data_IF_337789136194
#
_entry.id   IF_337789136194
#
_cell.length_a   1.000
_cell.length_b   1.000
_cell.length_c   1.000
_cell.angle_alpha   90.00
_cell.angle_beta   90.00
_cell.angle_gamma   90.00
#
_symmetry.space_group_name_H-M   'P 1'
#
loop_
_entity.id
_entity.type
_entity.pdbx_description
1 polymer ?
#
# COMPACT_ATOMS: atom_id res chain seq x y z
N UNK A 1 -1.26 20.87 5.45
CA UNK A 1 -2.14 19.21 5.75
C UNK A 1 -3.32 19.11 5.64
N UNK A 2 -4.48 20.05 6.11
CA UNK A 2 -6.22 19.73 6.39
C UNK A 2 -6.25 20.11 5.02
N UNK A 3 -5.71 20.58 4.00
CA UNK A 3 -6.59 21.17 2.32
C UNK A 3 -6.53 19.39 1.46
N UNK A 4 -5.47 19.20 1.56
CA UNK A 4 -5.15 18.45 0.89
C UNK A 4 -5.88 16.52 1.67
N UNK A 5 -5.66 16.37 3.06
CA UNK A 5 -6.43 15.82 3.31
C UNK A 5 -7.90 15.79 3.54
N UNK A 6 -8.68 16.79 3.09
CA UNK A 6 -10.02 17.07 2.51
C UNK A 6 -10.33 16.68 1.51
N UNK A 7 -9.17 16.92 0.25
CA UNK A 7 -9.59 16.41 -1.24
C UNK A 7 -9.42 15.08 -1.38
N UNK A 8 -8.53 14.47 -0.89
CA UNK A 8 -8.31 13.12 -0.51
C UNK A 8 -9.57 12.44 0.27
N UNK A 9 -9.83 12.49 1.23
CA UNK A 9 -11.84 12.20 2.14
C UNK A 9 -12.47 12.10 0.77
N UNK A 10 -12.49 13.41 0.13
CA UNK A 10 -13.84 13.80 -0.57
C UNK A 10 -13.42 12.75 -2.22
N UNK A 11 -12.38 12.53 -2.84
CA UNK A 11 -11.81 11.49 -3.93
C UNK A 11 -12.54 10.56 -3.64
N UNK A 12 -12.25 9.66 -2.11
CA UNK A 12 -12.61 8.55 -1.70
C UNK A 12 -14.18 8.56 -1.80
N UNK A 13 -15.01 9.55 -1.16
CA UNK A 13 -16.66 9.49 -1.15
C UNK A 13 -16.89 9.23 -2.69
N UNK A 14 -16.42 9.82 -3.46
CA UNK A 14 -16.63 10.07 -5.03
C UNK A 14 -16.36 8.62 -5.85
N UNK A 15 -15.11 8.03 -5.27
CA UNK A 15 -15.13 6.68 -5.65
C UNK A 15 -15.86 5.74 -4.95
N UNK A 16 -16.47 5.92 -4.03
CA UNK A 16 -17.30 4.87 -3.18
C UNK A 16 -18.97 4.87 -3.28
N UNK A 17 -19.02 6.10 -4.46
CA UNK A 17 -20.55 6.66 -4.61
C UNK A 17 -20.64 5.46 -5.48
N UNK A 18 -20.18 4.99 -6.06
CA UNK A 18 -20.96 4.01 -7.76
C UNK A 18 -19.96 3.11 -7.64
N UNK A 19 -20.23 1.53 -7.82
CA UNK A 19 -20.42 0.60 -7.42
C UNK A 19 -19.12 -0.07 -8.19
N UNK A 20 -18.63 0.43 -9.77
CA UNK A 20 -17.79 0.33 -10.71
C UNK A 20 -16.37 1.38 -9.73
N UNK A 21 -16.37 2.43 -9.48
CA UNK A 21 -15.62 3.11 -9.02
C UNK A 21 -14.99 2.46 -7.90
N UNK A 22 -15.37 2.24 -6.97
CA UNK A 22 -15.42 1.38 -5.71
C UNK A 22 -15.08 0.01 -5.69
N UNK A 23 -15.28 -0.54 -6.68
CA UNK A 23 -14.92 -1.83 -7.47
C UNK A 23 -13.51 -1.48 -7.69
N UNK A 24 -12.94 -0.77 -8.83
CA UNK A 24 -11.73 -0.15 -9.00
C UNK A 24 -10.59 -0.21 -8.08
N UNK A 25 -11.38 1.20 -7.33
CA UNK A 25 -10.29 1.27 -6.07
C UNK A 25 -9.94 0.04 -5.31
N UNK A 26 -10.72 -0.81 -4.55
CA UNK A 26 -10.48 -2.13 -4.22
C UNK A 26 -9.60 -3.14 -5.45
N UNK A 27 -9.39 -3.26 -6.32
CA UNK A 27 -9.04 -3.69 -7.29
C UNK A 27 -7.39 -3.60 -6.85
N UNK A 28 -7.83 -1.89 -6.79
CA UNK A 28 -5.65 -1.47 -6.82
C UNK A 28 -5.22 -2.08 -5.39
N UNK A 29 -5.95 -1.87 -4.32
CA UNK A 29 -5.45 -2.88 -2.55
C UNK A 29 -5.61 -3.98 -2.96
N UNK A 30 -6.29 -4.90 -3.42
CA UNK A 30 -6.14 -6.35 -3.49
C UNK A 30 -5.22 -7.17 -4.33
N UNK A 31 -4.54 -6.27 -5.30
CA UNK A 31 -3.32 -6.54 -6.23
C UNK A 31 -2.21 -5.76 -5.48
N UNK A 32 -2.43 -4.94 -4.27
CA UNK A 32 -1.31 -4.85 -3.31
C UNK A 32 -0.93 -5.66 -2.39
N UNK A 33 -2.11 -6.61 -1.77
CA UNK A 33 -2.34 -7.69 -0.58
C UNK A 33 -1.31 -8.83 -1.76
N UNK A 34 -1.86 -9.05 -3.01
CA UNK A 34 -1.27 -10.23 -3.92
C UNK A 34 -0.01 -10.27 -4.20
N UNK A 35 0.47 -9.13 -4.10
CA UNK A 35 1.60 -9.02 -4.24
C UNK A 35 3.05 -9.95 -3.78
N UNK A 36 3.32 -9.87 -2.55
CA UNK A 36 3.92 -10.60 -1.57
C UNK A 36 3.86 -11.72 -1.68
N UNK A 37 2.82 -12.26 -2.49
CA UNK A 37 2.25 -13.58 -2.27
C UNK A 37 2.85 -14.43 -3.89
N UNK A 38 3.38 -13.55 -4.78
CA UNK A 38 3.78 -13.93 -5.92
C UNK A 38 5.31 -13.84 -5.98
N UNK A 39 5.45 -13.13 -4.77
CA UNK A 39 7.49 -13.11 -4.61
C UNK A 39 7.66 -13.83 -3.89
N UNK A 40 8.03 -15.09 -4.14
CA UNK A 40 8.41 -15.70 -2.93
C UNK A 40 9.32 -15.89 -1.72
N UNK A 41 10.11 -14.54 -1.70
CA UNK A 41 11.24 -13.81 -1.25
C UNK A 41 11.01 -13.00 -0.06
N UNK A 42 10.11 -12.27 0.10
CA UNK A 42 9.14 -11.05 0.77
C UNK A 42 9.16 -11.94 2.38
N UNK A 43 8.92 -12.86 2.15
CA UNK A 43 8.65 -13.13 3.97
C UNK A 43 9.28 -14.49 4.26
N UNK A 44 10.37 -13.90 4.42
CA UNK A 44 11.86 -15.17 4.77
C UNK A 44 12.26 -14.75 6.04
N UNK A 45 10.85 -15.50 6.93
CA UNK A 45 10.93 -15.92 8.30
C UNK A 45 12.13 -16.77 9.51
N UNK A 46 12.30 -17.58 8.26
CA UNK A 46 13.64 -18.33 8.37
C UNK A 46 14.78 -17.92 8.46
N UNK A 47 15.26 -16.58 8.72
CA UNK A 47 16.48 -15.77 8.61
C UNK A 47 16.12 -14.96 9.82
N UNK A 48 14.82 -14.67 10.27
CA UNK A 48 14.89 -14.01 11.35
C UNK A 48 15.83 -14.66 13.11
N UNK A 49 16.21 -13.36 13.28
CA UNK A 49 17.26 -13.74 14.40
C UNK A 49 16.53 -14.18 15.61
N UNK A 50 15.03 -13.89 15.73
CA UNK A 50 14.48 -14.47 17.46
C UNK A 50 13.14 -14.73 16.56
N UNK A 51 12.90 -16.36 17.35
CA UNK A 51 11.28 -16.58 17.23
C UNK A 51 10.26 -15.87 17.20
N UNK A 52 10.21 -14.27 17.94
CA UNK A 52 9.05 -13.82 18.02
C UNK A 52 8.73 -13.09 16.54
N UNK A 53 9.79 -12.66 15.90
CA UNK A 53 9.97 -11.91 14.58
C UNK A 53 9.79 -12.70 13.73
N UNK A 54 9.99 -14.45 13.77
CA UNK A 54 9.94 -14.87 12.83
C UNK A 54 8.45 -15.37 12.82
N UNK A 55 7.91 -15.18 14.22
CA UNK A 55 6.41 -15.39 14.22
C UNK A 55 5.51 -14.39 13.77
N UNK A 56 6.12 -12.87 13.92
CA UNK A 56 5.27 -12.17 13.73
C UNK A 56 5.19 -11.78 11.63
N UNK A 57 6.37 -12.08 11.06
CA UNK A 57 6.68 -12.30 9.78
C UNK A 57 5.59 -13.21 9.29
N UNK A 58 5.70 -14.61 10.08
CA UNK A 58 4.38 -15.55 9.47
C UNK A 58 2.95 -15.55 9.36
N UNK A 59 3.07 -14.45 10.53
CA UNK A 59 1.64 -13.73 10.73
C UNK A 59 1.43 -12.63 9.47
N UNK A 60 2.07 -12.06 9.48
CA UNK A 60 1.84 -11.03 8.53
C UNK A 60 1.83 -11.67 7.20
N UNK A 61 2.40 -12.64 6.48
CA UNK A 61 2.09 -12.58 5.29
C UNK A 61 0.59 -13.82 5.54
N UNK A 62 0.03 -14.58 6.74
CA UNK A 62 -1.34 -14.70 6.54
C UNK A 62 -2.38 -13.89 6.52
N UNK A 63 -1.95 -12.60 7.08
CA UNK A 63 -2.73 -11.88 7.03
C UNK A 63 -2.98 -11.08 5.63
N UNK A 64 -1.74 -11.04 4.84
CA UNK A 64 -1.82 -10.63 3.16
C UNK A 64 -2.81 -11.90 2.60
N UNK A 65 -2.38 -12.76 2.78
CA UNK A 65 -3.80 -13.63 2.17
C UNK A 65 -4.83 -13.77 2.66
N UNK A 66 -5.37 -13.31 3.93
CA UNK A 66 -7.05 -13.08 4.27
C UNK A 66 -7.04 -11.87 3.51
N UNK A 67 -6.29 -10.92 3.54
CA UNK A 67 -6.95 -9.44 2.90
C UNK A 67 -7.40 -9.69 1.62
N UNK A 68 -6.35 -10.57 0.16
CA UNK A 68 -6.68 -10.59 -0.48
C UNK A 68 -8.13 -11.41 -0.96
N UNK A 69 -8.15 -12.45 0.07
CA UNK A 69 -10.05 -12.70 0.35
C UNK A 69 -11.12 -12.18 0.61
N UNK A 70 -10.56 -11.37 1.31
CA UNK A 70 -11.63 -10.40 2.14
C UNK A 70 -11.89 -9.57 1.13
N UNK A 71 -10.93 -8.83 0.12
CA UNK A 71 -11.46 -7.67 -1.09
C UNK A 71 -11.56 -8.35 -2.21
N UNK A 72 -11.53 -9.09 -2.49
CA UNK A 72 -12.07 -10.42 -3.54
C UNK A 72 -13.12 -10.88 -2.90
N UNK A 73 -13.93 -10.56 -1.65
CA UNK A 73 -15.35 -10.69 -1.70
C UNK A 73 -16.31 -9.58 -1.46
N UNK A 74 -15.37 -8.59 -1.03
CA UNK A 74 -15.89 -7.15 -1.28
C UNK A 74 -16.00 -6.83 -2.23
N UNK A 75 -15.14 -6.74 -3.47
CA UNK A 75 -15.67 -6.32 -4.78
C UNK A 75 -16.89 -7.31 -5.49
N UNK A 76 -16.67 -8.30 -5.24
CA UNK A 76 -17.77 -9.35 -5.90
C UNK A 76 -19.03 -9.06 -5.34
N UNK A 77 -19.29 -8.55 -4.02
CA UNK A 77 -20.45 -8.22 -3.43
C UNK A 77 -21.13 -6.72 -3.69
N UNK A 78 -20.03 -5.62 -4.73
CA UNK A 78 -20.53 -4.80 -5.72
C UNK A 78 -21.39 -5.49 -6.88
N UNK A 79 -20.80 -6.26 -7.30
CA UNK A 79 -21.63 -6.94 -8.66
C UNK A 79 -20.06 -6.81 -9.52
N UNK A 80 -18.86 -6.44 -9.26
CA UNK A 80 -17.91 -5.96 -9.51
C UNK A 80 -16.76 -7.10 -9.80
N UNK A 81 -15.79 -7.35 -10.82
CA UNK A 81 -14.91 -8.31 -11.10
C UNK A 81 -13.55 -8.32 -10.18
N UNK A 82 -13.25 -9.17 -9.91
CA UNK A 82 -11.90 -9.45 -9.46
C UNK A 82 -10.69 -8.89 -10.78
N UNK A 83 -9.61 -8.29 -10.85
CA UNK A 83 -8.86 -7.73 -12.21
C UNK A 83 -7.73 -8.26 -11.87
N UNK A 84 -6.45 -8.65 -12.46
CA UNK A 84 -5.65 -8.42 -12.50
C UNK A 84 -4.91 -7.47 -12.63
N UNK A 85 -4.21 -6.64 -12.36
CA UNK A 85 -3.53 -5.00 -12.52
C UNK A 85 -1.87 -5.42 -13.08
N UNK A 86 -1.96 -4.79 -14.09
CA UNK A 86 -0.56 -4.70 -14.70
C UNK A 86 0.65 -3.68 -13.80
N UNK A 87 1.81 -4.88 -13.78
CA UNK A 87 3.07 -4.44 -12.29
C UNK A 87 2.93 -2.83 -12.00
N UNK A 88 2.95 -2.08 -13.64
CA UNK A 88 3.15 -0.84 -13.16
C UNK A 88 2.17 0.47 -12.42
N UNK A 89 0.50 -0.84 -12.35
CA UNK A 89 -0.37 0.15 -11.80
C UNK A 89 -0.40 -0.53 -10.33
N UNK A 90 0.50 -1.73 -9.89
CA UNK A 90 0.85 -1.67 -8.36
C UNK A 90 1.30 -1.00 -8.02
N UNK A 91 1.34 -1.00 -6.85
CA UNK A 91 1.87 0.55 -6.00
C UNK A 91 3.28 -0.37 -5.40
N UNK A 92 3.29 -1.56 -4.61
CA UNK A 92 4.43 -2.49 -4.63
C UNK A 92 5.44 -2.74 -5.42
N UNK A 93 5.16 -3.03 -6.41
CA UNK A 93 6.06 -2.62 -7.58
C UNK A 93 6.71 -1.41 -8.08
N UNK A 94 5.87 -0.43 -8.38
CA UNK A 94 6.33 1.08 -8.35
C UNK A 94 7.35 1.62 -7.29
N UNK A 95 6.53 1.27 -5.98
CA UNK A 95 8.38 1.52 -4.85
C UNK A 95 9.38 0.58 -5.22
N UNK A 96 9.31 -0.26 -5.58
CA UNK A 96 11.03 -1.28 -6.03
C UNK A 96 11.57 -0.06 -7.11
N UNK A 97 10.84 0.31 -7.69
CA UNK A 97 12.10 1.01 -8.86
C UNK A 97 12.68 2.02 -7.69
N UNK A 98 12.08 2.43 -6.80
CA UNK A 98 12.98 3.78 -6.04
C UNK A 98 13.88 3.38 -4.68
N UNK A 99 13.42 1.88 -4.22
CA UNK A 99 14.02 1.44 -3.26
C UNK A 99 15.31 1.15 -3.08
N UNK A 100 16.00 1.41 -2.11
CA UNK A 100 17.92 0.96 -2.07
C UNK A 100 17.72 -0.42 -1.63
N UNK A 101 18.96 -0.92 -2.26
CA UNK A 101 19.43 -2.31 -2.19
C UNK A 101 18.41 -3.44 -2.47
N UNK A 102 18.63 -4.54 -2.25
CA UNK A 102 18.18 -6.01 -1.83
C UNK A 102 17.49 -6.11 -0.69
N UNK A 103 16.21 -7.26 -0.88
CA UNK A 103 15.50 -7.91 0.19
C UNK A 103 15.94 -9.16 0.37
N UNK A 104 16.54 -10.10 -0.71
CA UNK A 104 16.52 -11.34 -1.11
C UNK A 104 17.68 -12.00 0.04
N UNK A 105 17.11 -12.71 0.93
CA UNK A 105 18.30 -13.10 1.84
C UNK A 105 18.76 -14.76 0.74
N UNK A 106 20.08 -15.62 0.80
CA UNK A 106 20.52 -16.27 0.60
C UNK A 106 21.34 -17.18 1.16
N UNK A 107 21.43 -18.48 1.59
CA UNK A 107 21.95 -19.23 2.40
C UNK A 107 23.52 -18.48 2.42
N UNK A 108 24.21 -18.12 1.66
CA UNK A 108 25.69 -17.74 1.56
C UNK A 108 25.78 -16.60 2.15
N UNK A 109 24.40 -15.47 2.56
CA UNK A 109 24.93 -14.20 3.17
C UNK A 109 25.54 -14.60 4.34
N UNK A 110 26.35 -13.54 5.03
CA UNK A 110 27.20 -13.64 6.03
C UNK A 110 26.21 -12.97 7.09
N UNK A 111 25.99 -13.51 7.97
CA UNK A 111 24.57 -13.03 9.39
C UNK A 111 24.42 -11.28 9.15
N UNK A 112 25.52 -10.50 9.12
CA UNK A 112 25.11 -8.81 9.13
C UNK A 112 24.75 -8.42 7.58
N UNK A 113 25.43 -9.02 6.60
CA UNK A 113 24.15 -9.03 6.01
C UNK A 113 22.44 -9.30 5.35
N UNK A 114 22.61 -10.54 5.99
CA UNK A 114 21.01 -11.04 6.33
C UNK A 114 20.13 -10.31 7.44
N UNK A 115 21.09 -9.60 8.18
CA UNK A 115 20.62 -8.70 9.12
C UNK A 115 20.16 -7.63 8.36
N UNK A 116 20.72 -6.68 7.46
CA UNK A 116 21.24 -5.63 6.70
C UNK A 116 19.96 -5.75 5.43
N UNK A 117 19.87 -6.87 4.82
CA UNK A 117 18.41 -7.54 4.22
C UNK A 117 17.15 -6.87 4.71
N UNK A 118 17.02 -8.67 5.82
CA UNK A 118 15.48 -8.30 6.59
C UNK A 118 15.57 -6.94 7.31
N UNK A 119 16.23 -6.06 7.72
CA UNK A 119 16.09 -4.80 8.00
C UNK A 119 15.30 -4.06 6.89
N UNK A 120 16.37 -4.11 5.42
CA UNK A 120 15.63 -3.28 4.56
C UNK A 120 14.04 -3.67 3.98
N UNK A 121 13.97 -5.18 3.97
CA UNK A 121 12.72 -5.52 3.86
C UNK A 121 11.35 -4.73 4.90
N UNK A 122 11.71 -5.07 6.09
CA UNK A 122 11.04 -4.64 7.09
C UNK A 122 10.61 -3.20 7.18
N UNK A 123 12.02 -1.87 6.57
CA UNK A 123 11.58 -0.99 6.18
C UNK A 123 10.53 -0.82 4.92
N UNK A 124 11.08 -1.55 3.82
CA UNK A 124 9.97 -1.16 2.76
C UNK A 124 8.29 -1.74 2.95
N UNK A 125 8.32 -3.10 4.25
CA UNK A 125 6.96 -3.34 4.42
C UNK A 125 6.33 -2.06 5.40
N UNK A 126 6.96 -1.52 6.03
CA UNK A 126 6.66 -0.52 7.08
C UNK A 126 6.39 1.05 6.02
N UNK A 127 6.61 1.60 5.33
CA UNK A 127 6.56 2.62 4.89
C UNK A 127 5.17 2.29 3.84
N UNK A 128 5.38 1.02 3.21
CA UNK A 128 4.05 0.10 2.52
C UNK A 128 2.72 0.22 3.08
N UNK A 129 3.09 -0.65 4.36
CA UNK A 129 1.88 -0.66 5.34
C UNK A 129 1.19 0.69 5.92
N UNK A 130 1.86 1.50 6.37
CA UNK A 130 1.90 3.04 6.59
C UNK A 130 0.87 3.63 5.44
N UNK A 131 1.25 3.71 4.43
CA UNK A 131 0.75 4.27 3.22
C UNK A 131 -0.55 3.91 2.89
N UNK A 132 -0.89 2.44 3.19
CA UNK A 132 -2.09 1.18 3.07
C UNK A 132 -2.78 1.91 3.90
N UNK A 133 -2.52 1.38 4.83
CA UNK A 133 -3.48 2.07 6.16
C UNK A 133 -3.62 3.67 6.04
N UNK A 134 -3.46 4.49 5.81
CA UNK A 134 -3.85 5.98 5.71
C UNK A 134 -4.72 5.74 4.55
N UNK A 135 -4.65 5.10 3.48
CA UNK A 135 -5.02 5.43 2.22
C UNK A 135 -6.86 4.79 3.00
N UNK A 136 -6.48 3.58 3.59
CA UNK A 136 -7.70 2.63 4.34
C UNK A 136 -8.20 3.26 4.61
N UNK A 137 -8.21 4.44 6.00
CA UNK A 137 -9.22 5.25 6.57
C UNK A 137 -9.74 5.63 5.93
N UNK A 138 -9.71 6.69 4.54
CA UNK A 138 -10.65 7.58 4.05
C UNK A 138 -11.42 6.53 3.41
N UNK A 139 -11.11 5.19 2.96
CA UNK A 139 -11.40 4.32 2.46
C UNK A 139 -13.08 3.96 3.46
N UNK A 140 -12.29 3.13 4.71
CA UNK A 140 -13.45 3.30 5.78
C UNK A 140 -14.85 4.09 6.05
N UNK A 141 -14.06 5.44 6.10
CA UNK A 141 -15.13 6.78 6.03
C UNK A 141 -16.10 7.04 4.67
N UNK A 142 -15.49 6.46 3.61
CA UNK A 142 -15.92 6.60 2.67
C UNK A 142 -17.31 5.13 2.39
N UNK A 143 -16.95 4.03 3.17
CA UNK A 143 -17.62 2.84 2.62
C UNK A 143 -18.80 3.28 4.02
N UNK A 144 -18.81 3.46 5.11
CA UNK A 144 -19.77 3.94 5.89
C UNK A 144 -21.08 4.03 5.50
N UNK A 145 -20.76 5.22 4.67
CA UNK A 145 -22.01 6.06 3.63
C UNK A 145 -22.39 5.48 1.90
N UNK A 146 -21.52 4.23 1.92
CA UNK A 146 -21.58 3.52 1.00
C UNK A 146 -22.72 1.79 1.28
N UNK A 147 -23.37 1.63 -0.25
CA UNK A 147 -24.05 0.70 -0.63
C UNK A 147 -24.26 -0.69 -0.06
N UNK A 148 -22.74 -0.93 0.22
CA UNK A 148 -22.05 -2.50 0.73
C UNK A 148 -21.42 -2.49 2.38
N UNK A 149 -22.28 -3.24 3.14
CA UNK A 149 -22.01 -3.45 4.29
C UNK A 149 -20.79 -4.36 4.40
N UNK A 150 -20.16 -5.18 3.27
CA UNK A 150 -19.30 -5.69 2.97
C UNK A 150 -17.99 -5.19 3.13
N UNK A 151 -18.22 -4.24 2.06
CA UNK A 151 -16.63 -3.47 2.00
C UNK A 151 -16.32 -2.94 3.13
N UNK A 152 -17.52 -2.17 3.44
CA UNK A 152 -17.11 -1.25 5.11
C UNK A 152 -16.57 -2.44 6.01
N UNK A 153 -16.91 -3.74 5.90
CA UNK A 153 -16.67 -5.03 7.03
C UNK A 153 -15.14 -5.33 6.63
N UNK A 154 -14.99 -5.90 5.24
CA UNK A 154 -13.68 -5.87 4.61
C UNK A 154 -12.58 -5.11 4.87
N UNK A 155 -12.89 -3.82 4.81
CA UNK A 155 -11.55 -2.41 4.76
C UNK A 155 -11.25 -2.59 5.99
N UNK A 156 -12.80 -2.40 7.13
CA UNK A 156 -12.14 -2.30 8.73
C UNK A 156 -11.30 -3.45 8.91
N UNK A 157 -11.34 -4.78 8.14
CA UNK A 157 -10.51 -6.09 8.85
C UNK A 157 -8.87 -5.62 8.86
N UNK A 158 -9.13 -5.47 6.99
CA UNK A 158 -7.59 -5.25 6.88
C UNK A 158 -7.10 -4.14 7.45
N UNK A 159 -7.69 -3.26 7.83
CA UNK A 159 -7.08 -1.79 8.77
C UNK A 159 -6.73 -2.01 9.91
N UNK A 160 -7.66 -2.54 10.59
CA UNK A 160 -6.92 -3.10 12.18
C UNK A 160 -5.51 -3.85 11.45
N UNK A 161 -5.17 -4.93 11.25
CA UNK A 161 -4.40 -4.88 10.91
C UNK A 161 -2.79 -4.61 10.29
N UNK A 162 -3.58 -4.22 9.46
CA UNK A 162 -2.24 -3.04 8.61
C UNK A 162 -1.48 -2.14 10.28
N UNK A 163 -2.41 -2.08 11.46
CA UNK A 163 -2.07 -0.80 12.53
C UNK A 163 -0.97 -2.11 12.92
N UNK A 164 -1.16 -3.12 13.01
CA UNK A 164 -0.07 -4.06 13.63
C UNK A 164 1.05 -4.26 13.02
N UNK A 165 0.63 -4.11 11.36
CA UNK A 165 2.34 -4.35 10.43
C UNK A 165 2.90 -3.12 10.30
N UNK A 166 2.54 -1.90 10.29
CA UNK A 166 3.36 -1.19 10.47
C UNK A 166 4.19 -0.92 12.06
N UNK A 167 3.39 -1.07 12.82
CA UNK A 167 4.06 -0.98 15.06
C UNK A 167 5.41 -1.89 14.65
N UNK A 168 4.89 -3.39 13.95
CA UNK A 168 6.44 -4.11 14.61
C UNK A 168 7.10 -4.49 13.39
N UNK A 169 7.20 -3.95 11.74
CA UNK A 169 7.97 -3.58 11.09
C UNK A 169 9.13 -2.28 11.69
N UNK A 170 8.26 -1.11 12.15
CA UNK A 170 9.12 -0.45 12.32
C UNK A 170 10.19 -0.69 13.48
N UNK A 171 9.77 -2.03 14.87
CA UNK A 171 10.38 -2.05 15.40
C UNK A 171 11.22 -3.17 15.58
N UNK A 172 10.95 -3.72 14.06
CA UNK A 172 12.41 -5.12 13.72
C UNK A 172 13.44 -4.01 13.22
N UNK A 173 13.12 -2.86 12.21
CA UNK A 173 14.23 -1.98 12.29
C UNK A 173 15.47 -1.98 13.02
N UNK A 174 14.48 -1.80 14.00
CA UNK A 174 15.26 -0.71 15.14
C UNK A 174 15.83 -1.91 16.30
N UNK A 175 15.68 -3.46 15.82
CA UNK A 175 15.73 -4.46 16.75
C UNK A 175 17.33 -4.90 15.63
N UNK A 176 17.01 -4.88 14.00
CA UNK A 176 17.99 -5.47 13.52
C UNK A 176 18.76 -4.87 13.17
N UNK A 177 19.56 -3.47 13.67
CA UNK A 177 20.25 -2.70 13.33
C UNK A 177 20.72 -1.49 14.19
N UNK A 178 22.13 -0.96 14.58
CA UNK A 178 22.58 -0.07 15.28
C UNK A 178 21.62 1.10 14.88
N UNK A 179 21.07 2.16 15.84
CA UNK A 179 20.13 3.41 15.89
C UNK A 179 20.67 4.41 14.38
N UNK A 180 21.66 4.33 14.66
CA UNK A 180 22.60 5.17 13.18
C UNK A 180 22.09 4.49 11.73
N UNK A 181 22.55 3.38 11.94
CA UNK A 181 22.13 2.16 10.79
C UNK A 181 20.40 2.12 10.08
N UNK A 182 19.66 2.13 11.29
CA UNK A 182 18.48 1.96 10.98
C UNK A 182 17.68 2.90 10.86
N UNK A 183 18.24 4.28 11.35
CA UNK A 183 17.57 5.65 11.08
C UNK A 183 18.37 6.18 9.23
N UNK A 184 19.35 5.75 8.77
CA UNK A 184 19.87 5.85 7.20
C UNK A 184 18.50 4.77 6.44
N UNK A 185 18.62 3.44 7.00
CA UNK A 185 17.62 2.65 6.46
C UNK A 185 16.42 3.12 6.29
N UNK A 186 15.81 3.39 7.23
CA UNK A 186 14.18 4.48 7.75
C UNK A 186 14.04 5.63 6.36
N UNK A 187 14.80 6.66 6.59
CA UNK A 187 14.87 7.74 5.38
C UNK A 187 15.07 7.02 4.24
N UNK A 188 16.13 6.57 3.32
CA UNK A 188 15.89 5.82 2.18
C UNK A 188 14.95 5.20 1.84
N UNK A 189 14.17 4.57 2.39
CA UNK A 189 12.72 3.84 2.31
C UNK A 189 11.79 5.19 2.51
N UNK A 190 11.92 6.08 3.58
CA UNK A 190 10.70 7.00 2.94
C UNK A 190 11.26 8.00 1.60
N UNK A 191 12.16 8.15 1.28
CA UNK A 191 12.43 9.12 0.16
C UNK A 191 11.96 8.08 -0.60
N UNK A 192 11.89 6.72 -0.84
CA UNK A 192 12.14 5.70 -2.01
C UNK A 192 10.07 5.64 -2.11
N UNK A 193 9.37 5.75 -0.82
CA UNK A 193 8.08 5.42 -1.02
C UNK A 193 7.30 7.24 -1.10
N UNK A 194 8.06 8.38 -0.99
CA UNK A 194 7.37 9.93 -1.35
C UNK A 194 7.44 10.08 -2.66
N UNK A 195 8.70 9.38 -3.58
CA UNK A 195 8.81 9.42 -4.96
C UNK A 195 8.00 8.65 -5.46
N UNK A 196 7.61 6.61 -5.12
CA UNK A 196 6.74 5.79 -5.62
C UNK A 196 5.43 6.35 -5.49
N UNK A 197 5.22 7.36 -4.70
CA UNK A 197 3.31 7.35 -3.90
C UNK A 197 2.86 8.69 -4.97
N UNK A 198 4.26 9.92 -5.33
CA UNK A 198 3.74 10.88 -6.26
C UNK A 198 3.48 10.12 -7.40
N UNK A 199 4.12 9.14 -7.94
CA UNK A 199 3.96 8.85 -9.16
C UNK A 199 3.02 7.81 -9.47
N UNK A 200 2.83 6.81 -8.32
CA UNK A 200 1.56 5.77 -8.83
C UNK A 200 0.18 7.02 -8.53
N UNK A 201 0.20 7.71 -7.58
CA UNK A 201 -1.11 9.31 -7.54
C UNK A 201 -1.46 9.41 -9.09
N UNK A 202 0.04 9.90 -9.36
CA UNK A 202 -0.44 10.71 -10.54
C UNK A 202 -1.05 9.86 -11.94
N UNK A 203 -0.46 8.65 -11.74
CA UNK A 203 -0.46 7.77 -12.75
C UNK A 203 -2.53 7.22 -12.69
N UNK A 204 -2.71 6.69 -11.42
CA UNK A 204 -3.88 6.60 -10.83
C UNK A 204 -4.77 7.47 -11.13
N UNK A 205 -4.57 8.68 -10.63
CA UNK A 205 -5.80 9.37 -10.66
C UNK A 205 -6.22 9.59 -12.09
N UNK A 206 -4.93 10.08 -13.32
CA UNK A 206 -5.23 10.10 -14.64
C UNK A 206 -5.84 8.37 -15.17
N UNK A 207 -5.70 7.01 -14.73
CA UNK A 207 -6.61 6.25 -15.74
C UNK A 207 -7.76 6.03 -14.26
N UNK A 208 -8.31 6.86 -13.19
CA UNK A 208 -9.48 6.90 -13.09
C UNK A 208 -10.15 8.27 -13.76
N UNK A 209 -9.98 9.56 -14.15
CA UNK A 209 -10.60 9.90 -14.78
C UNK A 209 -10.82 10.04 -16.15
N UNK A 210 -9.74 8.93 -17.03
CA UNK A 210 -9.80 8.36 -18.29
C UNK A 210 -11.16 7.49 -17.90
N UNK A 211 -11.14 6.55 -17.37
CA UNK A 211 -12.07 5.17 -17.19
C UNK A 211 -13.57 5.62 -16.29
N UNK A 212 -13.56 6.77 -15.53
CA UNK A 212 -14.58 7.00 -14.77
C UNK A 212 -15.22 8.76 -14.48
N UNK A 213 -14.58 9.62 -15.60
CA UNK A 213 -14.80 10.88 -15.80
C UNK A 213 -16.28 11.11 -15.46
N UNK A 214 -17.84 10.18 -16.28
CA UNK A 214 -18.72 10.56 -16.45
C UNK A 214 -19.48 10.44 -14.90
N UNK A 215 -18.82 9.36 -13.95
CA UNK A 215 -19.62 9.13 -12.47
C UNK A 215 -19.03 10.37 -11.62
N UNK A 216 -17.92 11.09 -12.24
CA UNK A 216 -17.52 12.35 -11.10
C UNK A 216 -18.52 13.75 -11.84
N UNK A 217 -18.75 13.90 -10.26
CA UNK A 217 -19.19 15.54 -10.65
C UNK A 217 -18.09 16.69 -11.72
N UNK A 218 -19.00 17.81 -12.48
CA UNK A 218 -17.81 18.00 -13.09
C UNK A 218 -16.97 19.11 -12.63
N UNK A 219 -17.36 19.65 -11.42
CA UNK A 219 -16.93 20.66 -10.78
C UNK A 219 -15.05 19.55 -10.24
N UNK A 220 -15.44 18.72 -9.67
CA UNK A 220 -14.51 17.74 -9.25
C UNK A 220 -13.78 17.18 -10.13
N UNK A 221 -13.89 17.02 -11.26
CA UNK A 221 -12.87 16.42 -12.14
C UNK A 221 -12.08 17.57 -12.66
N UNK A 222 -12.71 18.85 -12.69
CA UNK A 222 -11.45 19.60 -12.43
C UNK A 222 -10.04 19.74 -11.55
N UNK A 223 -11.21 19.50 -10.79
CA UNK A 223 -9.98 19.58 -9.22
C UNK A 223 -9.34 18.37 -9.23
N UNK A 224 -9.55 17.17 -9.46
CA UNK A 224 -8.54 16.47 -9.93
C UNK A 224 -7.60 16.11 -11.10
N UNK A 225 -7.97 17.20 -11.92
CA UNK A 225 -7.00 17.45 -13.09
C UNK A 225 -5.91 18.33 -12.67
N UNK A 226 -6.49 19.30 -12.22
CA UNK A 226 -5.13 20.64 -11.25
C UNK A 226 -4.55 19.76 -10.12
N UNK A 227 -5.15 18.79 -9.29
CA UNK A 227 -4.30 18.11 -8.05
C UNK A 227 -3.40 16.61 -8.82
N UNK A 228 -3.96 16.05 -10.19
CA UNK A 228 -3.07 15.22 -10.80
C UNK A 228 -1.62 15.99 -11.63
N UNK A 229 -1.92 16.94 -12.24
CA UNK A 229 -0.75 18.39 -13.00
C UNK A 229 0.17 18.54 -12.48
N UNK A 230 -0.43 18.88 -10.64
CA UNK A 230 0.43 19.62 -9.88
C UNK A 230 1.24 18.12 -9.33
N UNK A 231 0.96 17.58 -8.93
CA UNK A 231 1.39 16.21 -8.51
C UNK A 231 2.73 15.56 -10.08
N UNK A 232 2.23 16.07 -11.00
CA UNK A 232 2.82 15.51 -11.83
C UNK A 232 4.57 16.56 -12.00
N UNK A 233 4.10 17.45 -12.27
CA UNK A 233 5.11 18.96 -11.73
C UNK A 233 5.74 18.65 -10.60
N UNK A 234 5.02 18.01 -9.46
CA UNK A 234 6.07 17.91 -8.38
C UNK A 234 7.08 16.65 -8.96
N UNK A 235 6.31 15.75 -9.18
CA UNK A 235 7.48 14.60 -9.18
C UNK A 235 8.52 14.57 -10.37
N UNK A 236 8.44 15.93 -11.34
CA UNK A 236 9.56 15.97 -12.34
C UNK A 236 10.92 17.22 -11.41
N UNK A 237 10.33 16.96 -10.25
CA UNK A 237 11.37 18.29 -9.13
C UNK A 237 11.80 17.34 -8.22
N UNK A 238 11.83 16.05 -7.85
CA UNK A 238 12.26 15.51 -7.05
C UNK A 238 13.37 13.82 -7.71
#
# INVERSE_FOLDING_TARGET
MYLIDGIKAQLHRDIAADPRTHGWVLNLYLNGERYPQTVCDYFQSEYAPTEQLAEQIRLHEKDEHKHELLLAKAIRSLGEEVVELPRDDVFNEVIRWFTPGTFHIVPEDAPAVRRRKLANFMAHCHFIERRVARSLCYQADASDTAASPMVGKAVGAVLRDEGRHVAYTLEAVGELLPRREAAAVLDEHRQAEARANVRFSTVQMRNFLRAHARLVPKRRRVLYRVCGALMEGAGRMM
#
